data_IF_035282043958
#
_entry.id   IF_035282043958
#
_cell.length_a   1.000
_cell.length_b   1.000
_cell.length_c   1.000
_cell.angle_alpha   90.00
_cell.angle_beta   90.00
_cell.angle_gamma   90.00
#
_symmetry.space_group_name_H-M   'P 1'
#
loop_
_entity.id
_entity.type
_entity.pdbx_description
1 polymer ?
#
# COMPACT_ATOMS: atom_id res chain seq x y z
N UNK A 1 42.83 66.08 -2.24
CA UNK A 1 42.54 64.94 -2.48
C UNK A 1 40.89 64.81 -2.89
N UNK A 2 40.52 64.98 -2.07
CA UNK A 2 38.55 65.05 -2.14
C UNK A 2 38.43 65.25 -3.48
N UNK A 3 38.99 66.70 -4.37
CA UNK A 3 38.62 66.84 -5.84
C UNK A 3 38.82 65.96 -6.47
N UNK A 4 39.87 65.09 -6.78
CA UNK A 4 40.26 63.82 -7.32
C UNK A 4 39.06 62.93 -7.19
N UNK A 5 38.81 62.16 -6.11
CA UNK A 5 37.76 61.12 -6.12
C UNK A 5 36.43 61.06 -6.90
N UNK A 6 36.03 63.19 -6.57
CA UNK A 6 34.74 63.27 -7.23
C UNK A 6 34.52 63.27 -8.50
N UNK A 7 36.42 63.19 -9.39
CA UNK A 7 36.19 63.06 -10.97
C UNK A 7 36.43 61.57 -11.47
N UNK A 8 36.99 60.95 -10.46
CA UNK A 8 37.19 59.52 -10.84
C UNK A 8 36.21 58.42 -10.85
N UNK A 9 34.70 58.87 -9.67
CA UNK A 9 33.53 58.37 -9.61
C UNK A 9 32.57 58.51 -11.28
N UNK A 10 32.56 60.11 -11.69
CA UNK A 10 31.97 60.46 -12.92
C UNK A 10 32.42 59.37 -14.14
N UNK A 11 33.55 59.06 -13.97
CA UNK A 11 33.84 58.36 -15.35
C UNK A 11 33.51 57.33 -15.66
N UNK A 12 33.43 55.61 -14.80
CA UNK A 12 32.67 54.77 -15.00
C UNK A 12 31.04 54.70 -15.24
N UNK A 13 30.68 55.77 -14.56
CA UNK A 13 29.14 56.57 -14.76
C UNK A 13 29.00 56.57 -16.25
N UNK A 14 30.00 57.74 -16.97
CA UNK A 14 30.26 58.18 -18.71
C UNK A 14 30.35 56.68 -19.23
N UNK A 15 31.43 55.44 -18.86
CA UNK A 15 31.22 54.20 -19.62
C UNK A 15 30.07 53.60 -19.50
N UNK A 16 29.22 53.67 -18.28
CA UNK A 16 28.36 53.02 -18.31
C UNK A 16 27.47 53.27 -19.04
N UNK A 17 27.42 54.63 -18.96
CA UNK A 17 25.86 55.30 -20.10
C UNK A 17 26.15 55.22 -21.49
N UNK A 18 27.49 55.45 -22.06
CA UNK A 18 28.37 55.03 -23.35
C UNK A 18 27.74 53.75 -23.47
N UNK A 19 27.74 52.83 -22.87
CA UNK A 19 27.56 51.24 -23.52
C UNK A 19 26.33 51.59 -23.19
N UNK A 20 25.25 51.42 -22.74
CA UNK A 20 23.56 51.79 -22.72
C UNK A 20 23.50 52.12 -24.10
N UNK A 21 23.88 53.11 -24.39
CA UNK A 21 23.69 54.22 -25.59
C UNK A 21 24.01 53.10 -26.86
N UNK A 22 24.82 51.86 -27.00
CA UNK A 22 25.22 51.00 -28.24
C UNK A 22 24.67 50.22 -28.58
N UNK A 23 23.26 49.29 -27.56
CA UNK A 23 22.85 48.49 -27.26
C UNK A 23 21.28 48.84 -27.87
N UNK A 24 21.07 49.88 -27.89
CA UNK A 24 19.42 50.31 -28.35
C UNK A 24 19.35 50.59 -29.24
N UNK A 25 20.49 50.69 -30.61
CA UNK A 25 20.02 50.78 -32.00
C UNK A 25 20.44 49.88 -32.75
N UNK A 26 19.59 48.53 -32.51
CA UNK A 26 19.68 47.62 -33.52
C UNK A 26 18.29 48.10 -34.57
N UNK A 27 18.94 48.96 -35.21
CA UNK A 27 18.39 49.35 -36.53
C UNK A 27 17.55 47.70 -37.06
N UNK A 28 16.17 47.88 -36.73
CA UNK A 28 15.50 46.60 -37.53
C UNK A 28 15.21 46.91 -39.10
N UNK A 29 15.77 46.35 -39.93
CA UNK A 29 15.81 46.61 -41.37
C UNK A 29 14.05 45.96 -41.48
N UNK A 30 13.55 47.00 -41.83
CA UNK A 30 12.11 46.80 -42.37
C UNK A 30 11.68 46.97 -43.82
N UNK A 31 12.35 46.09 -44.60
CA UNK A 31 11.98 45.73 -45.80
C UNK A 31 10.03 44.99 -46.37
N UNK A 32 9.67 46.21 -46.61
CA UNK A 32 8.39 45.78 -47.38
C UNK A 32 8.15 44.49 -47.79
N UNK A 33 9.31 44.49 -48.63
CA UNK A 33 9.02 43.09 -49.83
C UNK A 33 9.22 41.85 -48.97
N UNK A 34 10.28 42.20 -47.88
CA UNK A 34 10.74 40.84 -47.27
C UNK A 34 9.04 40.32 -46.28
N UNK A 35 8.63 41.51 -45.74
CA UNK A 35 7.63 41.49 -44.45
C UNK A 35 6.67 40.75 -45.43
N UNK A 36 5.90 41.49 -46.70
CA UNK A 36 4.98 40.67 -47.43
C UNK A 36 5.19 39.34 -48.12
N UNK A 37 6.84 38.72 -47.73
CA UNK A 37 7.13 37.16 -48.27
C UNK A 37 6.86 36.52 -46.59
N UNK A 38 7.43 37.24 -45.91
CA UNK A 38 7.01 36.54 -44.55
C UNK A 38 5.45 36.63 -44.25
N UNK A 39 4.54 37.29 -44.47
CA UNK A 39 2.98 36.93 -44.65
C UNK A 39 2.77 36.10 -44.94
N UNK A 40 2.82 35.81 -46.17
CA UNK A 40 2.66 34.75 -46.59
C UNK A 40 3.24 33.52 -46.57
N UNK A 41 3.37 33.34 -46.01
CA UNK A 41 4.20 32.01 -45.45
C UNK A 41 4.00 31.78 -43.68
N UNK A 42 2.83 32.52 -43.16
CA UNK A 42 2.23 32.25 -42.04
C UNK A 42 1.27 32.39 -42.33
N UNK A 43 0.31 33.52 -42.03
CA UNK A 43 -0.90 33.59 -41.36
C UNK A 43 -1.40 34.78 -41.95
N UNK A 44 -1.18 36.30 -42.14
CA UNK A 44 -1.62 37.10 -42.73
C UNK A 44 -2.29 37.56 -43.89
N UNK A 45 -1.56 37.44 -44.95
CA UNK A 45 -2.14 37.67 -46.30
C UNK A 45 -1.28 36.94 -47.50
N UNK A 46 -2.25 36.18 -48.18
CA UNK A 46 -1.67 35.46 -49.25
C UNK A 46 -1.27 36.31 -50.56
N UNK A 47 -2.22 37.81 -50.88
CA UNK A 47 -2.08 38.26 -52.00
C UNK A 47 -1.28 39.73 -51.88
N UNK A 48 -0.28 39.75 -51.24
CA UNK A 48 0.82 40.84 -51.40
C UNK A 48 2.12 40.67 -52.14
N UNK A 49 1.81 41.05 -53.29
CA UNK A 49 2.74 40.60 -54.06
C UNK A 49 3.71 42.17 -54.69
N UNK A 50 4.84 42.42 -53.00
CA UNK A 50 5.92 43.18 -53.54
C UNK A 50 7.26 42.76 -53.99
N UNK A 51 7.63 44.04 -54.91
CA UNK A 51 6.98 45.33 -54.92
C UNK A 51 5.63 45.24 -55.55
N UNK A 52 4.94 46.87 -55.97
CA UNK A 52 4.05 46.75 -56.48
C UNK A 52 4.14 47.10 -58.33
N UNK A 53 3.11 46.33 -58.90
CA UNK A 53 3.36 46.61 -60.61
C UNK A 53 2.88 47.99 -60.59
N UNK A 54 3.61 48.59 -62.09
CA UNK A 54 2.79 49.90 -62.20
C UNK A 54 3.30 49.41 -63.94
N UNK A 55 2.14 50.07 -64.60
CA UNK A 55 1.36 50.10 -66.24
C UNK A 55 1.48 51.33 -66.53
N UNK A 56 2.10 51.68 -67.76
CA UNK A 56 1.76 52.93 -68.85
C UNK A 56 1.69 52.10 -70.05
N UNK A 57 0.05 52.61 -70.58
CA UNK A 57 -0.16 51.95 -71.80
C UNK A 57 -0.62 50.85 -71.72
N UNK A 58 -0.61 50.01 -70.52
CA UNK A 58 -0.48 48.76 -70.62
C UNK A 58 0.91 48.04 -70.33
N UNK A 59 2.04 48.48 -71.05
CA UNK A 59 3.22 47.99 -70.26
C UNK A 59 3.44 48.28 -69.29
N UNK A 60 3.94 47.11 -68.31
CA UNK A 60 4.47 47.06 -67.54
C UNK A 60 5.94 47.90 -67.29
N UNK A 61 5.92 49.22 -66.50
CA UNK A 61 7.41 49.89 -66.25
C UNK A 61 8.19 49.86 -64.93
N UNK A 62 7.39 49.07 -64.07
CA UNK A 62 8.44 48.36 -63.04
C UNK A 62 9.13 47.07 -63.32
N UNK A 63 10.43 46.88 -63.71
CA UNK A 63 11.40 46.07 -63.72
C UNK A 63 11.50 45.13 -62.34
N UNK A 64 11.65 45.93 -61.75
CA UNK A 64 11.76 45.05 -60.16
C UNK A 64 10.84 44.01 -60.24
N UNK A 65 9.27 44.79 -60.37
CA UNK A 65 8.08 43.58 -60.52
C UNK A 65 7.89 42.27 -61.90
N UNK A 66 8.71 42.90 -62.55
CA UNK A 66 8.77 42.10 -64.40
C UNK A 66 9.62 40.98 -63.80
N UNK A 67 10.76 41.08 -63.13
CA UNK A 67 11.45 39.60 -63.09
C UNK A 67 11.43 38.83 -61.74
N UNK A 68 10.35 39.62 -61.08
CA UNK A 68 10.22 38.46 -60.09
C UNK A 68 8.74 38.10 -59.77
N UNK A 69 7.59 38.85 -60.08
CA UNK A 69 6.32 38.27 -60.23
C UNK A 69 5.45 38.32 -61.67
N UNK A 70 6.32 39.36 -62.68
CA UNK A 70 5.29 39.73 -64.23
C UNK A 70 5.61 38.65 -65.10
N UNK A 71 6.00 39.10 -66.14
CA UNK A 71 5.79 38.42 -67.65
C UNK A 71 7.33 37.66 -67.33
N UNK A 72 8.66 38.45 -66.96
CA UNK A 72 9.93 37.70 -67.08
C UNK A 72 10.53 37.22 -65.92
N UNK A 73 9.60 36.76 -64.94
CA UNK A 73 9.62 35.99 -63.97
C UNK A 73 9.78 34.56 -63.99
N UNK A 74 10.70 33.84 -63.36
CA UNK A 74 10.63 32.21 -63.49
C UNK A 74 9.62 31.77 -63.43
N UNK A 75 9.16 31.02 -64.17
CA UNK A 75 7.63 29.77 -63.81
C UNK A 75 7.80 29.60 -62.90
N UNK A 76 8.25 29.26 -62.01
CA UNK A 76 7.96 29.29 -60.27
C UNK A 76 7.28 30.04 -58.96
N UNK A 77 7.90 31.61 -59.57
CA UNK A 77 7.08 31.96 -58.83
C UNK A 77 5.87 32.85 -59.28
N UNK A 78 5.66 32.89 -60.91
CA UNK A 78 4.03 33.01 -61.74
C UNK A 78 3.34 31.71 -61.05
N UNK A 79 3.86 30.27 -60.80
CA UNK A 79 3.06 29.82 -60.65
C UNK A 79 2.33 29.49 -58.95
N UNK A 80 3.61 30.55 -58.32
CA UNK A 80 3.39 30.49 -56.58
C UNK A 80 2.90 31.81 -56.19
N UNK A 81 2.31 32.51 -57.35
CA UNK A 81 1.70 33.99 -57.44
C UNK A 81 0.38 33.93 -57.59
N UNK A 82 0.27 32.65 -58.64
CA UNK A 82 -1.18 32.62 -59.21
C UNK A 82 -1.82 31.15 -59.01
N UNK A 83 -1.24 30.48 -58.44
CA UNK A 83 -1.33 29.63 -57.58
C UNK A 83 -2.43 29.69 -56.11
N UNK A 84 -2.97 28.42 -55.42
CA UNK A 84 -3.67 28.56 -54.15
C UNK A 84 -3.04 29.23 -52.87
N UNK A 85 -3.33 29.52 -51.86
CA UNK A 85 -3.14 29.93 -50.76
C UNK A 85 -2.33 28.68 -49.78
N UNK A 86 -1.12 28.57 -49.91
CA UNK A 86 -0.60 27.64 -49.10
C UNK A 86 -0.08 27.78 -48.01
N UNK A 87 -0.61 28.74 -47.11
CA UNK A 87 -0.38 29.12 -45.67
C UNK A 87 -0.74 28.27 -44.68
N UNK A 88 0.14 27.57 -44.30
CA UNK A 88 -0.13 26.28 -42.80
C UNK A 88 -1.33 26.32 -42.08
N UNK A 89 -0.77 28.27 -41.73
CA UNK A 89 -2.01 28.75 -40.60
C UNK A 89 -3.07 29.20 -40.65
N UNK A 90 -3.44 29.33 -42.70
CA UNK A 90 -4.42 29.54 -42.82
C UNK A 90 -5.46 29.02 -42.07
N UNK A 91 -6.81 29.28 -41.41
CA UNK A 91 -8.02 29.25 -41.34
C UNK A 91 -8.27 27.33 -41.56
N UNK A 92 -8.55 27.37 -42.98
CA UNK A 92 -8.54 25.97 -43.32
C UNK A 92 -7.09 25.02 -43.93
N UNK A 93 -5.89 25.97 -43.22
CA UNK A 93 -4.25 25.15 -43.31
C UNK A 93 -4.65 24.19 -42.90
N UNK A 94 -3.32 23.40 -43.28
CA UNK A 94 -2.35 21.79 -42.45
C UNK A 94 -2.23 22.35 -41.41
N UNK A 95 -1.81 23.45 -40.92
CA UNK A 95 -1.46 23.23 -39.36
C UNK A 95 -2.84 23.66 -38.24
N UNK A 96 -3.38 24.18 -38.54
CA UNK A 96 -4.77 24.48 -37.90
C UNK A 96 -5.31 23.64 -37.89
N UNK A 97 -5.39 22.49 -39.21
CA UNK A 97 -6.13 20.84 -38.86
C UNK A 97 -5.24 20.02 -37.83
N UNK A 98 -3.91 20.09 -38.01
CA UNK A 98 -3.40 19.12 -36.58
C UNK A 98 -3.31 19.54 -35.28
N UNK A 99 -3.44 21.44 -35.29
CA UNK A 99 -3.69 21.59 -33.92
C UNK A 99 -4.79 21.07 -33.16
N UNK A 100 -6.19 21.15 -34.28
CA UNK A 100 -7.06 20.68 -33.35
C UNK A 100 -7.41 19.12 -33.34
N UNK A 101 -6.68 18.29 -34.45
CA UNK A 101 -6.91 16.70 -34.20
C UNK A 101 -5.84 16.31 -32.52
N UNK A 102 -4.46 17.52 -32.70
CA UNK A 102 -3.63 17.42 -31.55
C UNK A 102 -4.64 17.32 -30.21
N UNK A 103 -5.84 18.68 -29.98
CA UNK A 103 -6.54 18.84 -29.19
C UNK A 103 -7.43 17.55 -28.48
N UNK A 104 -8.01 16.89 -29.94
CA UNK A 104 -9.14 15.70 -29.91
C UNK A 104 -8.08 14.61 -28.67
N UNK A 105 -6.65 14.93 -29.33
CA UNK A 105 -6.01 13.46 -29.20
C UNK A 105 -5.82 13.82 -27.84
N UNK A 106 -5.46 14.97 -26.99
CA UNK A 106 -5.38 15.55 -25.88
C UNK A 106 -6.62 15.47 -25.11
N UNK A 107 -7.29 15.20 -25.36
CA UNK A 107 -8.51 15.09 -24.56
C UNK A 107 -8.89 13.62 -24.54
N UNK A 108 -8.62 12.93 -25.43
CA UNK A 108 -9.15 11.01 -25.12
C UNK A 108 -7.55 10.31 -24.38
N UNK A 109 -6.46 10.97 -24.65
CA UNK A 109 -5.49 10.98 -23.81
C UNK A 109 -5.89 11.34 -22.46
N UNK A 110 -6.61 12.48 -22.26
CA UNK A 110 -6.69 12.48 -20.67
C UNK A 110 -7.47 11.66 -19.62
N UNK A 111 -8.96 11.42 -20.48
CA UNK A 111 -9.65 10.20 -20.44
C UNK A 111 -9.43 9.30 -20.29
N UNK A 112 -8.31 8.16 -21.05
CA UNK A 112 -7.33 7.28 -20.68
C UNK A 112 -6.46 7.14 -19.15
N UNK A 113 -6.18 8.59 -19.35
CA UNK A 113 -5.10 8.58 -17.65
C UNK A 113 -5.66 8.39 -17.20
N UNK A 114 -7.50 9.08 -16.81
CA UNK A 114 -8.08 8.89 -15.63
C UNK A 114 -8.55 7.93 -15.42
N UNK A 115 -8.98 7.02 -16.60
CA UNK A 115 -9.38 5.53 -15.82
C UNK A 115 -8.24 4.67 -15.92
N UNK A 116 -7.10 4.96 -16.23
CA UNK A 116 -5.60 4.02 -15.81
C UNK A 116 -5.29 4.50 -14.43
N UNK A 117 -5.55 5.70 -14.03
CA UNK A 117 -5.37 6.08 -12.93
C UNK A 117 -6.28 5.72 -11.74
N UNK A 118 -7.95 5.19 -12.21
CA UNK A 118 -8.89 4.81 -11.03
C UNK A 118 -8.35 3.10 -11.14
N UNK A 119 -8.24 2.67 -12.21
CA UNK A 119 -7.54 1.47 -11.89
C UNK A 119 -6.26 1.01 -11.30
N UNK A 120 -6.01 2.23 -11.28
CA UNK A 120 -4.25 1.79 -10.49
C UNK A 120 -5.04 2.06 -8.73
N UNK A 121 -5.47 3.02 -8.77
CA UNK A 121 -5.75 3.11 -7.40
C UNK A 121 -6.99 2.36 -6.35
N UNK A 122 -7.41 1.46 -7.63
CA UNK A 122 -8.12 0.47 -6.97
C UNK A 122 -7.57 -0.67 -6.62
N UNK A 123 -6.51 -0.92 -7.64
CA UNK A 123 -5.45 -2.34 -7.41
C UNK A 123 -4.67 -1.93 -6.11
N UNK A 124 -4.37 -0.96 -5.94
CA UNK A 124 -3.42 -0.75 -4.75
C UNK A 124 -4.13 -0.94 -3.27
N UNK A 125 -5.30 -0.40 -3.68
CA UNK A 125 -6.57 -0.92 -2.23
C UNK A 125 -7.20 -1.96 -2.64
N UNK A 126 -7.42 -2.77 -3.57
CA UNK A 126 -7.01 -4.07 -3.39
C UNK A 126 -6.01 -4.82 -2.84
N UNK A 127 -4.84 -4.70 -3.06
CA UNK A 127 -4.01 -5.11 -2.72
C UNK A 127 -3.49 -5.22 -1.23
N UNK A 128 -3.75 -3.85 -0.64
CA UNK A 128 -3.62 -3.52 0.91
C UNK A 128 -4.65 -4.00 2.01
N UNK A 129 -5.94 -4.74 0.94
CA UNK A 129 -6.99 -5.42 1.35
C UNK A 129 -6.73 -6.67 1.56
N UNK A 130 -5.89 -7.23 1.00
CA UNK A 130 -5.48 -8.80 0.51
C UNK A 130 -4.38 -9.00 1.49
N UNK A 131 -3.55 -8.28 1.59
CA UNK A 131 -2.07 -8.33 1.96
C UNK A 131 -2.18 -8.82 3.43
N UNK A 132 -1.17 -9.59 3.66
CA UNK A 132 -1.11 -9.63 5.08
C UNK A 132 0.09 -8.78 5.79
N UNK A 133 0.51 -7.90 4.95
CA UNK A 133 1.36 -7.08 6.00
C UNK A 133 0.88 -6.02 6.69
N UNK A 134 -0.28 -5.56 6.36
CA UNK A 134 -1.02 -4.52 7.10
C UNK A 134 -1.49 -5.26 8.15
N UNK A 135 -1.85 -6.38 8.35
CA UNK A 135 -2.75 -7.12 9.32
C UNK A 135 -2.17 -6.91 10.65
N UNK A 136 -1.11 -5.95 11.08
CA UNK A 136 -1.09 -5.29 12.44
C UNK A 136 -1.80 -3.95 12.49
N UNK A 137 -1.72 -3.26 11.55
CA UNK A 137 -2.90 -2.03 11.44
C UNK A 137 -4.11 -1.91 11.58
N UNK A 138 -5.09 -3.11 11.19
CA UNK A 138 -5.89 -3.16 11.31
C UNK A 138 -6.80 -2.75 12.15
N UNK A 139 -7.49 -1.88 12.55
CA UNK A 139 -8.31 -1.25 13.59
C UNK A 139 -8.76 -2.37 14.56
N UNK A 140 -9.77 -3.25 13.85
CA UNK A 140 -10.68 -4.24 14.87
C UNK A 140 -9.28 -5.65 15.58
N UNK A 141 -8.42 -5.66 14.72
CA UNK A 141 -7.40 -6.47 15.62
C UNK A 141 -6.79 -5.63 16.66
N UNK A 142 -6.13 -4.50 16.54
CA UNK A 142 -5.93 -3.40 17.39
C UNK A 142 -7.12 -3.41 18.93
N UNK A 143 -8.10 -2.88 18.39
CA UNK A 143 -9.03 -2.75 19.71
C UNK A 143 -9.37 -4.35 20.60
N UNK A 144 -9.61 -5.40 19.63
CA UNK A 144 -10.40 -6.29 19.78
C UNK A 144 -9.52 -7.81 20.17
N UNK A 145 -8.53 -7.86 18.96
CA UNK A 145 -7.73 -9.51 18.91
C UNK A 145 -7.08 -9.48 19.30
N UNK A 146 -6.10 -8.14 19.27
CA UNK A 146 -4.81 -8.40 19.69
C UNK A 146 -4.71 -8.72 21.24
N UNK A 147 -5.75 -8.06 21.89
CA UNK A 147 -5.51 -8.73 23.42
C UNK A 147 -6.06 -10.33 23.98
N UNK A 148 -7.57 -10.85 22.58
CA UNK A 148 -8.19 -11.54 22.82
C UNK A 148 -7.19 -13.13 22.52
N UNK A 149 -6.45 -12.79 21.82
CA UNK A 149 -5.35 -13.43 20.82
C UNK A 149 -4.00 -13.96 21.85
N UNK A 150 -3.61 -12.96 22.32
CA UNK A 150 -2.33 -13.08 23.52
C UNK A 150 -2.08 -14.02 24.61
N UNK A 151 -3.31 -14.68 24.44
CA UNK A 151 -2.84 -16.29 25.33
C UNK A 151 -2.11 -16.93 24.74
N UNK A 152 -2.52 -17.27 23.10
CA UNK A 152 -2.30 -18.75 22.70
C UNK A 152 -0.66 -18.06 22.03
N UNK A 153 -0.09 -17.28 22.25
CA UNK A 153 1.29 -16.80 22.00
C UNK A 153 1.92 -16.56 23.17
N UNK A 154 1.39 -16.69 24.42
CA UNK A 154 2.31 -16.58 25.51
C UNK A 154 1.79 -17.87 26.02
N UNK A 155 1.26 -18.88 25.53
CA UNK A 155 1.05 -20.41 25.66
C UNK A 155 2.68 -21.36 25.07
N UNK A 156 3.58 -22.24 25.65
CA UNK A 156 4.66 -22.56 25.01
C UNK A 156 4.24 -23.25 23.72
N UNK A 157 5.11 -23.38 23.27
CA UNK A 157 4.73 -24.54 21.89
C UNK A 157 4.79 -26.13 21.90
N UNK A 158 5.67 -26.43 23.21
CA UNK A 158 5.88 -28.01 23.34
C UNK A 158 5.74 -27.64 24.99
N UNK A 159 4.63 -27.34 25.86
CA UNK A 159 4.74 -27.74 27.20
C UNK A 159 5.09 -29.18 27.75
N UNK A 160 6.24 -29.40 28.71
CA UNK A 160 6.66 -30.23 28.78
C UNK A 160 6.39 -30.46 30.80
N UNK A 161 6.14 -29.66 31.48
CA UNK A 161 6.04 -29.73 32.46
C UNK A 161 4.31 -29.30 32.96
N UNK A 162 3.64 -29.98 34.02
CA UNK A 162 2.69 -29.21 34.75
C UNK A 162 2.11 -27.94 35.22
N UNK A 163 3.21 -26.69 34.99
CA UNK A 163 3.29 -25.37 35.45
C UNK A 163 3.22 -24.68 33.72
N UNK A 164 2.84 -25.80 32.85
CA UNK A 164 3.38 -24.91 31.51
C UNK A 164 2.12 -25.59 30.68
N UNK A 165 1.60 -26.53 30.99
CA UNK A 165 0.41 -27.29 31.09
C UNK A 165 -1.02 -26.21 31.56
N UNK A 166 -0.54 -25.56 32.67
CA UNK A 166 -1.06 -24.91 33.70
C UNK A 166 -1.81 -25.73 34.45
N UNK A 167 -1.61 -26.34 35.38
CA UNK A 167 -2.62 -27.94 35.68
C UNK A 167 -1.76 -27.79 37.25
N UNK A 168 -2.27 -28.30 38.32
CA UNK A 168 -2.67 -27.86 39.20
C UNK A 168 -1.25 -28.82 40.09
N UNK A 169 -1.44 -29.98 39.81
CA UNK A 169 -0.30 -31.04 40.72
C UNK A 169 0.68 -31.90 39.01
N UNK A 170 2.16 -32.36 40.05
CA UNK A 170 2.42 -32.94 38.85
C UNK A 170 1.61 -35.02 38.36
N UNK A 171 1.01 -35.19 39.91
CA UNK A 171 0.50 -36.36 39.84
C UNK A 171 -0.68 -36.06 38.46
N UNK A 172 -1.31 -35.13 38.91
CA UNK A 172 -2.50 -34.96 37.57
C UNK A 172 -1.66 -34.74 36.17
N UNK A 173 -0.38 -34.44 36.10
CA UNK A 173 -0.22 -34.37 34.48
C UNK A 173 0.58 -35.79 34.14
N UNK A 174 1.29 -36.17 35.18
CA UNK A 174 1.43 -37.68 35.05
C UNK A 174 0.34 -38.92 34.88
N UNK A 175 -0.94 -39.09 35.44
CA UNK A 175 -1.79 -39.36 35.56
C UNK A 175 -2.26 -39.24 33.37
N UNK A 176 -2.45 -37.77 33.50
CA UNK A 176 -3.18 -37.62 31.72
C UNK A 176 -1.72 -37.68 30.76
N UNK A 177 -0.48 -38.27 30.87
CA UNK A 177 0.40 -38.30 30.19
C UNK A 177 -0.08 -39.80 29.67
N UNK A 178 -0.35 -40.60 30.85
CA UNK A 178 -0.28 -41.87 30.97
C UNK A 178 -1.63 -42.46 30.34
N UNK A 179 -2.68 -41.52 30.41
CA UNK A 179 -3.78 -41.64 29.54
C UNK A 179 -3.63 -41.52 28.10
N UNK A 180 -2.85 -40.43 27.33
CA UNK A 180 -2.27 -40.24 26.29
C UNK A 180 -3.20 -38.75 25.83
N UNK A 181 -4.18 -38.58 27.09
CA UNK A 181 -4.76 -37.08 26.51
C UNK A 181 -4.21 -35.96 26.35
N UNK A 182 -2.83 -35.62 26.80
CA UNK A 182 -2.02 -34.90 26.87
C UNK A 182 -1.14 -34.61 25.13
N UNK A 183 -1.09 -35.50 24.81
CA UNK A 183 -0.69 -36.03 23.25
C UNK A 183 -1.62 -34.97 22.33
N UNK A 184 -3.38 -35.52 22.60
CA UNK A 184 -4.28 -35.21 21.99
C UNK A 184 -4.55 -33.44 22.07
N UNK A 185 -4.41 -33.01 23.16
CA UNK A 185 -4.43 -31.58 23.36
C UNK A 185 -3.47 -30.94 22.89
N UNK A 186 -1.61 -31.66 22.99
CA UNK A 186 -0.84 -31.01 21.90
C UNK A 186 -1.22 -30.91 20.56
N UNK A 187 -1.78 -31.56 20.02
CA UNK A 187 -2.16 -32.25 18.65
C UNK A 187 -3.08 -30.51 18.37
N UNK A 188 -4.28 -30.62 18.94
CA UNK A 188 -5.45 -29.33 19.61
C UNK A 188 -4.47 -27.97 19.52
N UNK A 189 -3.52 -28.18 20.04
CA UNK A 189 -2.77 -26.73 20.31
C UNK A 189 -2.03 -26.66 19.50
N UNK A 190 -1.33 -27.22 18.61
CA UNK A 190 -0.86 -27.16 17.71
C UNK A 190 -1.67 -26.47 15.83
N UNK A 191 -2.97 -27.27 16.08
CA UNK A 191 -3.93 -27.03 15.02
C UNK A 191 -4.33 -25.41 15.16
N UNK A 192 -4.60 -25.15 16.74
CA UNK A 192 -5.06 -23.65 16.93
C UNK A 192 -4.14 -22.57 16.75
N UNK A 193 -2.37 -22.88 17.28
CA UNK A 193 -1.05 -22.32 16.46
C UNK A 193 -0.82 -21.76 15.05
N UNK A 194 -0.86 -23.01 14.46
CA UNK A 194 -1.18 -23.09 12.73
C UNK A 194 -1.81 -22.20 12.43
N UNK A 195 -3.12 -22.15 12.87
CA UNK A 195 -4.15 -21.47 12.26
C UNK A 195 -4.02 -19.67 12.75
N UNK A 196 -3.25 -19.95 14.07
CA UNK A 196 -2.96 -18.31 14.40
C UNK A 196 -2.04 -17.99 13.62
N UNK A 197 -1.10 -18.68 12.85
CA UNK A 197 0.28 -18.13 11.99
C UNK A 197 -0.11 -17.40 11.20
N UNK A 198 -1.22 -18.76 10.14
CA UNK A 198 -1.90 -18.49 9.17
C UNK A 198 -2.90 -17.69 9.10
N UNK A 199 -3.56 -17.17 10.10
CA UNK A 199 -4.06 -15.63 10.13
C UNK A 199 -3.42 -14.08 9.69
N UNK A 200 -1.71 -14.85 10.17
CA UNK A 200 -0.92 -13.55 9.80
C UNK A 200 -0.04 -13.32 9.18
N UNK A 201 0.14 -14.40 8.26
CA UNK A 201 1.48 -14.76 7.09
C UNK A 201 0.81 -14.87 5.97
N UNK A 202 -1.17 -15.14 6.05
CA UNK A 202 -1.48 -15.44 4.61
C UNK A 202 -1.65 -14.68 3.69
N UNK A 203 -1.96 -14.01 2.39
CA UNK A 203 -2.41 -13.33 2.15
C UNK A 203 -3.99 -14.11 1.44
N UNK A 204 -4.74 -12.78 2.24
CA UNK A 204 -6.32 -13.08 2.32
C UNK A 204 -7.14 -11.80 2.66
N UNK A 205 -8.19 -12.07 2.01
CA UNK A 205 -9.01 -10.74 2.05
C UNK A 205 -9.34 -10.24 3.89
N UNK A 206 -9.68 -9.04 4.04
CA UNK A 206 -9.49 -9.05 5.47
C UNK A 206 -10.62 -9.30 6.13
N UNK A 207 -11.64 -9.41 5.67
CA UNK A 207 -13.24 -9.84 6.25
C UNK A 207 -13.02 -11.44 6.53
N UNK A 208 -12.06 -12.49 5.57
CA UNK A 208 -11.94 -13.45 5.81
C UNK A 208 -10.73 -13.84 6.91
N UNK A 209 -10.04 -13.15 6.66
CA UNK A 209 -8.71 -12.95 8.19
C UNK A 209 -9.63 -13.07 9.94
N UNK A 210 -10.89 -11.73 9.34
CA UNK A 210 -11.46 -11.80 10.95
C UNK A 210 -12.25 -12.77 11.16
N UNK A 211 -12.79 -13.16 10.34
CA UNK A 211 -13.23 -15.05 10.64
C UNK A 211 -12.54 -15.75 10.74
N UNK A 212 -10.95 -16.17 10.43
CA UNK A 212 -10.52 -17.02 11.15
C UNK A 212 -10.05 -16.60 12.84
N UNK A 213 -9.82 -15.69 12.75
CA UNK A 213 -9.30 -14.80 14.13
C UNK A 213 -10.65 -14.97 15.30
N UNK A 214 -11.49 -14.65 14.94
CA UNK A 214 -12.85 -15.31 15.48
C UNK A 214 -12.96 -16.74 15.66
N UNK A 215 -12.84 -17.61 14.65
CA UNK A 215 -12.60 -19.28 14.62
C UNK A 215 -11.64 -19.76 15.75
N UNK A 216 -10.64 -19.13 15.83
CA UNK A 216 -9.11 -19.40 16.22
C UNK A 216 -9.06 -18.78 17.84
N UNK A 217 -9.99 -18.09 18.10
CA UNK A 217 -10.31 -17.68 19.30
C UNK A 217 -11.68 -18.44 20.24
N UNK A 218 -12.88 -18.60 19.14
CA UNK A 218 -13.28 -19.48 19.95
C UNK A 218 -12.85 -21.24 20.29
N UNK A 219 -11.76 -21.43 19.10
CA UNK A 219 -10.91 -22.90 19.39
C UNK A 219 -10.50 -22.78 20.71
N UNK A 220 -9.49 -21.63 21.13
CA UNK A 220 -8.77 -21.41 21.87
C UNK A 220 -9.58 -21.62 23.51
N UNK A 221 -10.98 -20.88 23.41
CA UNK A 221 -12.18 -20.87 24.47
C UNK A 221 -12.27 -22.42 24.73
N UNK A 222 -12.53 -22.85 23.70
CA UNK A 222 -12.85 -24.44 24.19
C UNK A 222 -12.07 -25.26 24.28
N UNK A 223 -10.39 -25.23 24.04
CA UNK A 223 -9.54 -25.98 24.33
C UNK A 223 -9.17 -25.50 25.81
N UNK A 224 -9.28 -23.98 25.84
CA UNK A 224 -9.47 -24.13 27.96
C UNK A 224 -10.01 -24.30 28.79
N UNK A 225 -11.11 -24.82 28.57
CA UNK A 225 -12.00 -25.40 28.62
C UNK A 225 -12.22 -26.95 28.98
N UNK A 226 -11.80 -27.40 28.15
CA UNK A 226 -11.31 -28.82 27.98
C UNK A 226 -10.11 -29.48 29.27
N UNK A 227 -9.36 -28.40 28.94
CA UNK A 227 -8.03 -28.75 29.79
C UNK A 227 -8.51 -28.52 31.01
N UNK A 228 -9.31 -27.61 31.58
CA UNK A 228 -9.64 -27.42 32.89
C UNK A 228 -10.97 -28.69 33.28
N UNK A 229 -11.23 -29.59 32.31
CA UNK A 229 -11.99 -30.01 32.24
C UNK A 229 -11.25 -31.47 32.90
N UNK A 230 -10.57 -31.61 31.97
CA UNK A 230 -9.95 -33.03 32.29
C UNK A 230 -8.55 -33.28 34.11
N UNK A 231 -8.31 -31.43 33.90
CA UNK A 231 -7.44 -31.50 35.28
C UNK A 231 -8.55 -31.70 36.31
N UNK A 232 -9.37 -31.09 36.42
CA UNK A 232 -10.36 -31.36 37.36
C UNK A 232 -11.04 -32.63 37.50
N UNK A 233 -11.35 -33.81 36.72
CA UNK A 233 -11.50 -34.97 36.75
C UNK A 233 -10.69 -35.54 37.03
N UNK A 234 -9.47 -35.45 36.93
CA UNK A 234 -8.28 -36.30 37.12
C UNK A 234 -7.92 -35.64 38.69
N UNK A 235 -8.02 -34.44 38.87
CA UNK A 235 -7.20 -34.50 40.56
C UNK A 235 -8.26 -35.00 41.23
N UNK A 236 -10.05 -34.72 40.72
CA UNK A 236 -11.07 -35.90 41.76
C UNK A 236 -10.70 -37.25 41.59
N UNK A 237 -10.35 -38.32 40.67
CA UNK A 237 -10.28 -39.30 40.42
C UNK A 237 -8.81 -39.57 41.60
N UNK A 238 -7.95 -38.34 41.64
CA UNK A 238 -6.80 -39.24 42.45
C UNK A 238 -7.30 -38.63 43.52
N UNK A 239 -7.63 -37.72 44.28
CA UNK A 239 -8.61 -37.90 45.34
C UNK A 239 -9.31 -38.88 46.14
N UNK A 240 -10.30 -39.53 45.26
CA UNK A 240 -10.91 -40.75 45.42
C UNK A 240 -9.66 -41.67 45.41
N UNK A 241 -9.04 -41.58 44.79
CA UNK A 241 -7.92 -42.74 45.06
C UNK A 241 -7.10 -42.77 46.48
N UNK A 242 -6.55 -41.69 46.61
CA UNK A 242 -6.04 -41.08 47.75
C UNK A 242 -6.71 -41.50 49.33
N UNK A 243 -8.04 -41.35 48.87
CA UNK A 243 -9.22 -41.74 50.13
C UNK A 243 -8.96 -42.71 50.55
N UNK A 244 -9.66 -43.37 49.09
CA UNK A 244 -9.65 -44.83 49.48
C UNK A 244 -8.23 -45.94 50.03
N UNK A 245 -6.98 -45.54 48.98
CA UNK A 245 -5.59 -45.83 49.73
C UNK A 245 -5.76 -45.97 50.94
N UNK A 246 -6.23 -44.66 51.65
CA UNK A 246 -6.18 -44.30 53.28
C UNK A 246 -7.18 -45.36 53.95
N UNK A 247 -8.44 -45.29 53.47
CA UNK A 247 -9.41 -46.43 54.14
C UNK A 247 -8.97 -47.91 54.08
N UNK A 248 -8.54 -48.40 53.00
CA UNK A 248 -7.75 -49.78 52.48
C UNK A 248 -7.08 -50.03 53.89
N UNK A 249 -5.98 -49.47 54.43
CA UNK A 249 -5.22 -50.19 55.52
C UNK A 249 -6.14 -50.12 57.10
N UNK A 250 -7.21 -49.57 56.92
CA UNK A 250 -8.22 -49.63 58.42
C UNK A 250 -8.90 -50.66 57.39
N UNK A 251 -9.63 -50.85 56.86
CA UNK A 251 -10.42 -51.52 56.30
C UNK A 251 -9.98 -53.20 55.87
N UNK A 252 -8.75 -53.19 55.99
CA UNK A 252 -8.58 -54.72 55.28
C UNK A 252 -8.15 -55.38 57.09
N UNK A 253 -9.02 -56.62 57.54
CA UNK A 253 -8.41 -56.86 58.56
C UNK A 253 -7.15 -57.50 58.96
N UNK A 254 -6.56 -57.34 60.08
CA UNK A 254 -5.49 -56.97 60.59
C UNK A 254 -5.34 -58.99 59.82
N UNK A 255 -4.05 -59.25 59.38
CA UNK A 255 -3.36 -60.10 59.16
C UNK A 255 -3.99 -61.61 60.10
N UNK A 256 -4.17 -62.85 60.09
CA UNK A 256 -4.65 -63.80 60.14
C UNK A 256 -4.62 -64.10 61.85
N UNK A 257 -5.13 -63.50 62.74
CA UNK A 257 -4.61 -63.27 64.16
C UNK A 257 -4.99 -64.45 64.88
N UNK A 258 -4.40 -64.97 65.60
CA UNK A 258 -4.56 -66.61 66.92
C UNK A 258 -5.33 -66.33 67.50
N UNK A 259 -5.91 -64.80 68.09
CA UNK A 259 -7.06 -64.70 68.92
C UNK A 259 -8.33 -64.82 69.06
N UNK A 260 -8.79 -65.56 70.03
CA UNK A 260 -10.35 -66.24 69.94
C UNK A 260 -11.00 -64.72 69.56
N UNK A 261 -12.26 -65.07 69.04
CA UNK A 261 -13.33 -63.91 68.96
C UNK A 261 -13.59 -63.33 70.41
N UNK A 262 -13.84 -63.97 71.59
CA UNK A 262 -13.85 -63.54 73.36
C UNK A 262 -12.53 -62.41 72.97
N UNK A 263 -11.10 -62.58 72.84
CA UNK A 263 -10.52 -62.00 73.26
C UNK A 263 -10.25 -60.19 72.31
N UNK A 264 -11.23 -60.78 71.10
CA UNK A 264 -11.22 -59.55 70.21
C UNK A 264 -12.35 -59.35 70.07
N UNK A 265 -12.98 -59.17 70.79
CA UNK A 265 -14.50 -58.48 71.40
C UNK A 265 -14.15 -58.03 72.54
N UNK A 266 -13.75 -58.25 73.75
CA UNK A 266 -12.86 -57.54 74.43
C UNK A 266 -11.78 -56.43 74.37
N UNK A 267 -10.67 -56.74 73.68
CA UNK A 267 -9.76 -55.55 72.53
C UNK A 267 -10.10 -54.39 72.59
N UNK A 268 -12.04 -54.62 71.44
CA UNK A 268 -12.50 -53.84 71.30
C UNK A 268 -13.20 -52.85 72.03
N UNK A 269 -13.79 -53.78 72.87
CA UNK A 269 -14.24 -52.61 73.99
C UNK A 269 -14.00 -52.13 75.25
N UNK A 270 -12.73 -52.55 75.06
CA UNK A 270 -11.50 -51.84 75.80
C UNK A 270 -10.49 -50.73 75.25
N UNK A 271 -10.97 -50.72 73.69
CA UNK A 271 -9.98 -49.58 72.87
C UNK A 271 -11.52 -48.48 72.98
N UNK A 272 -12.54 -48.65 72.78
CA UNK A 272 -13.81 -47.43 72.89
C UNK A 272 -14.47 -47.64 74.28
N UNK A 273 -14.07 -47.99 75.18
CA UNK A 273 -14.19 -48.06 76.73
C UNK A 273 -14.24 -46.23 77.10
N UNK A 274 -13.35 -45.57 76.71
CA UNK A 274 -13.25 -44.16 77.17
C UNK A 274 -13.10 -43.25 75.80
N UNK A 275 -13.96 -43.34 74.90
CA UNK A 275 -14.20 -43.26 73.58
C UNK A 275 -15.60 -42.21 73.94
N UNK A 276 -16.43 -42.87 75.24
CA UNK A 276 -17.30 -41.90 75.01
C UNK A 276 -17.63 -42.09 75.98
#
# INVERSE_FOLDING_TARGET
MKHIQRKTGLFPLLLIAASLSGQVSVKRLNDPSIVAQHKRMTFERWGDWRPYPKYFLGIQTNFAYATVWGLWAPKINRDYKDGDDIRPLKPTGLQNQRFAQLKFQEEEAKKIKAASDTIYKRSVQDFAHWTSATADADPLWLLYYKRMLKPITEFPDTPQNFTDWRLKDQNTYEALSTTGTLKRLQEELDMIKEKYSMSRSMDMPRGKRFIMYHETLIRWRKFVEELRKYNNKTNLLLDYKNILKNHLSTSLPPSWSPASDKQIVHRTMQQYKNKY
#
